data_IF_074224006707
#
_entry.id   IF_074224006707
#
_cell.length_a   1.000
_cell.length_b   1.000
_cell.length_c   1.000
_cell.angle_alpha   90.00
_cell.angle_beta   90.00
_cell.angle_gamma   90.00
#
_symmetry.space_group_name_H-M   'P 1'
#
loop_
_entity.id
_entity.type
_entity.pdbx_description
1 polymer ?
#
# COMPACT_ATOMS: atom_id res chain seq x y z
N UNK A 1 24.34 -10.67 -12.87
CA UNK A 1 23.47 -10.13 -13.84
C UNK A 1 22.50 -10.05 -13.21
N UNK A 2 22.25 -8.71 -13.03
CA UNK A 2 21.32 -8.39 -12.02
C UNK A 2 19.98 -8.32 -12.96
N UNK A 3 18.94 -8.79 -13.21
CA UNK A 3 17.82 -8.38 -14.11
C UNK A 3 17.16 -7.40 -13.54
N UNK A 4 17.19 -6.41 -14.76
CA UNK A 4 16.46 -5.16 -14.67
C UNK A 4 15.29 -5.54 -14.59
N UNK A 5 14.68 -5.17 -12.92
CA UNK A 5 13.19 -5.50 -12.70
C UNK A 5 12.26 -4.62 -13.19
N UNK A 6 11.47 -4.42 -13.99
CA UNK A 6 10.59 -3.92 -14.29
C UNK A 6 9.80 -3.33 -13.33
N UNK A 7 9.49 -2.26 -13.49
CA UNK A 7 8.10 -1.47 -12.43
C UNK A 7 7.15 -2.20 -12.51
N UNK A 8 6.00 -2.10 -11.67
CA UNK A 8 4.76 -2.68 -12.06
C UNK A 8 3.77 -3.05 -10.37
N UNK A 9 2.85 -3.88 -10.65
CA UNK A 9 2.25 -3.92 -9.08
C UNK A 9 2.78 -5.00 -7.86
N UNK A 10 2.69 -4.41 -7.09
CA UNK A 10 3.42 -5.44 -5.66
C UNK A 10 4.53 -4.68 -5.41
N UNK A 11 5.11 -3.64 -6.28
CA UNK A 11 6.37 -2.65 -5.63
C UNK A 11 5.98 -1.81 -4.97
N UNK A 12 7.03 -1.00 -4.05
CA UNK A 12 6.45 0.11 -3.36
C UNK A 12 7.29 1.65 -3.93
N UNK A 13 6.51 2.39 -3.37
CA UNK A 13 7.19 4.03 -4.15
C UNK A 13 7.19 4.44 -2.61
N UNK A 14 8.75 4.22 -2.18
CA UNK A 14 8.97 5.11 -0.94
C UNK A 14 9.61 6.28 -1.32
N UNK A 15 8.69 7.27 -0.24
CA UNK A 15 9.09 8.94 -0.66
C UNK A 15 10.59 8.93 0.43
N UNK A 16 11.27 9.72 -1.03
CA UNK A 16 12.18 10.37 -0.25
C UNK A 16 12.11 10.95 0.70
N UNK A 17 13.00 11.89 1.26
CA UNK A 17 13.49 12.76 2.39
C UNK A 17 12.99 14.00 1.80
N UNK A 18 13.52 14.29 0.20
CA UNK A 18 13.02 15.57 -0.40
C UNK A 18 11.67 16.01 -1.00
N UNK A 19 10.93 14.40 -1.23
CA UNK A 19 9.81 14.71 -1.16
C UNK A 19 8.91 15.39 -0.21
N UNK A 20 8.42 16.85 -0.81
CA UNK A 20 7.61 18.23 0.47
C UNK A 20 6.19 17.72 -0.16
N UNK A 21 5.64 17.44 -0.69
CA UNK A 21 4.27 16.87 -0.96
C UNK A 21 3.55 16.62 0.21
N UNK A 22 2.40 17.68 0.99
CA UNK A 22 2.12 16.89 2.20
C UNK A 22 1.12 15.65 2.25
N UNK A 23 0.55 15.13 0.47
CA UNK A 23 -0.19 13.98 0.44
C UNK A 23 1.04 12.83 0.38
N UNK A 24 2.25 12.53 0.46
CA UNK A 24 3.25 12.44 0.12
C UNK A 24 4.28 12.12 0.73
N UNK A 25 4.47 13.14 1.45
CA UNK A 25 6.04 13.25 2.52
C UNK A 25 6.13 11.69 3.41
N UNK A 26 7.10 11.12 3.46
CA UNK A 26 7.51 9.60 4.22
C UNK A 26 6.31 8.63 3.91
N UNK A 27 5.61 8.95 2.92
CA UNK A 27 4.45 7.52 2.89
C UNK A 27 5.77 6.42 2.08
N UNK A 28 4.29 4.99 2.35
CA UNK A 28 5.25 4.03 1.42
C UNK A 28 3.63 3.88 0.92
N UNK A 29 3.50 3.80 -0.79
CA UNK A 29 3.20 3.64 -1.26
C UNK A 29 3.00 2.17 -1.88
N UNK A 30 1.98 1.04 -1.84
CA UNK A 30 2.07 0.06 -2.97
C UNK A 30 1.29 0.01 -3.89
N UNK A 31 1.90 -0.04 -5.56
CA UNK A 31 1.04 -0.15 -6.45
C UNK A 31 0.30 -1.24 -6.94
N UNK A 32 -0.86 -0.86 -6.86
CA UNK A 32 -1.69 -1.79 -7.66
C UNK A 32 -1.75 -1.84 -9.01
N UNK A 33 -1.69 -1.16 -9.84
CA UNK A 33 -1.81 -1.26 -11.05
C UNK A 33 -0.32 0.09 -11.60
N UNK A 34 -0.02 -0.37 -12.70
CA UNK A 34 1.18 0.20 -13.23
C UNK A 34 0.92 -0.53 -15.11
N UNK A 35 0.51 0.69 -15.69
CA UNK A 35 0.82 0.44 -17.42
C UNK A 35 1.06 1.92 -18.10
N UNK A 36 0.69 1.73 -19.27
CA UNK A 36 0.63 3.02 -20.31
C UNK A 36 0.23 4.19 -20.02
N UNK A 37 -1.31 4.06 -19.94
CA UNK A 37 -2.25 4.84 -19.11
C UNK A 37 -2.12 5.80 -17.88
N UNK A 38 -1.47 4.86 -16.97
CA UNK A 38 -1.01 5.64 -15.78
C UNK A 38 -0.87 4.52 -14.75
N UNK A 39 -0.33 4.94 -13.38
CA UNK A 39 -0.04 4.25 -12.12
C UNK A 39 -1.10 4.76 -11.27
N UNK A 40 -1.80 3.25 -10.46
CA UNK A 40 -2.86 3.46 -9.33
C UNK A 40 -1.93 2.55 -8.15
N UNK A 41 -1.97 3.21 -7.01
CA UNK A 41 -1.46 2.69 -5.76
C UNK A 41 -2.49 3.39 -4.76
N UNK A 42 -1.98 2.51 -3.67
CA UNK A 42 -2.76 3.26 -1.96
C UNK A 42 -1.13 3.41 -0.71
N UNK A 43 -1.39 4.49 -0.19
CA UNK A 43 -0.03 4.81 0.99
C UNK A 43 -0.52 3.46 2.05
N UNK A 44 0.40 2.60 2.28
CA UNK A 44 0.04 1.76 3.66
C UNK A 44 0.85 2.14 4.61
N UNK A 45 0.85 3.22 5.07
CA UNK A 45 1.49 3.96 6.20
C UNK A 45 1.15 4.89 6.64
N UNK A 46 -0.34 5.74 6.58
CA UNK A 46 -1.14 6.15 7.05
C UNK A 46 -2.37 5.91 7.84
N UNK A 47 -2.67 5.51 9.00
CA UNK A 47 -3.66 4.61 9.60
C UNK A 47 -4.49 6.43 9.53
N UNK A 48 -6.13 6.71 9.53
CA UNK A 48 -6.80 7.31 9.79
C UNK A 48 -7.42 6.96 11.65
N UNK A 49 -8.05 8.30 11.97
CA UNK A 49 -8.69 7.84 12.88
C UNK A 49 -10.33 7.26 12.93
N UNK A 50 -10.62 6.76 11.67
CA UNK A 50 -11.93 6.53 10.82
C UNK A 50 -12.01 5.07 11.40
N UNK A 51 -12.47 4.29 12.16
CA UNK A 51 -12.56 2.86 12.64
C UNK A 51 -13.34 2.54 10.91
N UNK A 52 -12.83 1.15 10.86
CA UNK A 52 -13.28 0.33 9.62
C UNK A 52 -15.16 0.49 9.43
N UNK A 53 -15.49 -0.33 11.11
CA UNK A 53 -16.64 -0.61 11.42
C UNK A 53 -17.67 0.37 11.14
N UNK A 54 -17.21 1.75 11.38
CA UNK A 54 -18.16 2.98 11.15
C UNK A 54 -18.49 3.08 9.69
N UNK A 55 -17.66 3.01 8.20
CA UNK A 55 -18.17 3.33 7.02
C UNK A 55 -18.25 1.76 6.73
N UNK A 56 -18.16 0.49 6.85
CA UNK A 56 -17.76 -0.53 6.53
C UNK A 56 -18.47 -1.29 7.54
N UNK A 57 -19.44 -1.52 8.13
CA UNK A 57 -20.04 -2.40 9.35
C UNK A 57 -19.55 -3.46 9.24
N UNK A 58 -20.02 -4.52 8.08
CA UNK A 58 -19.96 -5.90 7.70
C UNK A 58 -18.27 -6.39 7.53
N UNK A 59 -17.66 -5.39 7.46
CA UNK A 59 -15.63 -5.59 7.30
C UNK A 59 -15.51 -5.25 8.42
N UNK A 60 -15.93 -4.10 9.67
CA UNK A 60 -15.08 -4.13 10.50
C UNK A 60 -14.38 -5.08 11.04
N UNK A 61 -14.92 -6.03 11.73
CA UNK A 61 -14.20 -7.26 12.34
C UNK A 61 -13.26 -8.05 11.66
N UNK A 62 -13.58 -7.95 10.38
CA UNK A 62 -12.55 -8.77 9.60
C UNK A 62 -11.21 -7.51 8.89
N UNK A 63 -10.98 -6.42 9.91
CA UNK A 63 -9.92 -5.36 8.96
C UNK A 63 -8.62 -6.27 9.84
N UNK A 64 -7.73 -6.30 9.02
CA UNK A 64 -6.33 -6.49 10.11
C UNK A 64 -5.77 -5.56 11.07
N UNK A 65 -5.40 -5.15 12.26
CA UNK A 65 -5.11 -4.39 12.94
C UNK A 65 -4.05 -3.04 12.77
N UNK A 66 -4.11 -1.93 12.94
CA UNK A 66 -5.40 -1.79 13.50
C UNK A 66 -6.55 -1.54 12.73
N UNK A 67 -7.85 -1.99 13.26
CA UNK A 67 -8.98 -1.96 11.92
C UNK A 67 -9.86 -0.31 11.92
N UNK A 68 -8.75 0.50 11.25
CA UNK A 68 -8.92 1.69 10.78
C UNK A 68 -8.73 1.92 9.76
N UNK A 69 -9.52 2.80 8.85
CA UNK A 69 -9.68 3.44 7.27
C UNK A 69 -8.02 3.75 7.25
N UNK A 70 -6.94 3.49 6.25
CA UNK A 70 -5.92 3.97 5.62
C UNK A 70 -6.32 5.24 4.62
N UNK A 71 -5.56 6.67 4.82
CA UNK A 71 -5.57 7.20 4.07
C UNK A 71 -5.00 6.95 2.67
N UNK A 72 -5.85 6.24 1.48
CA UNK A 72 -4.32 5.72 0.42
C UNK A 72 -4.25 6.90 -0.36
N UNK A 73 -4.72 7.82 -0.55
CA UNK A 73 -4.00 8.94 -1.70
C UNK A 73 -4.93 10.01 -1.60
N UNK A 74 -5.05 11.34 -2.28
CA UNK A 74 -5.56 12.40 -2.88
C UNK A 74 -6.53 12.53 -3.57
N UNK A 75 -7.26 11.30 -4.54
CA UNK A 75 -7.75 10.79 -5.22
C UNK A 75 -8.93 9.95 -4.92
N UNK A 76 -10.08 10.10 -5.24
CA UNK A 76 -11.44 9.64 -4.50
C UNK A 76 -11.52 9.26 -3.10
N UNK A 77 -11.47 10.09 -2.46
CA UNK A 77 -11.37 10.15 -1.25
C UNK A 77 -12.43 9.78 -0.29
N UNK A 78 -13.49 9.32 -0.90
CA UNK A 78 -14.65 8.81 -0.56
C UNK A 78 -15.12 7.79 -1.10
N UNK A 79 -14.30 6.89 -2.00
CA UNK A 79 -14.48 5.62 -1.98
C UNK A 79 -13.62 5.04 -1.40
N UNK A 80 -13.89 3.49 -0.75
CA UNK A 80 -13.67 2.51 -0.44
C UNK A 80 -12.61 1.86 -1.49
N UNK A 81 -11.24 1.35 -0.91
CA UNK A 81 -10.69 0.28 -1.97
C UNK A 81 -10.08 -0.60 -0.46
N UNK A 82 -10.25 -1.92 -0.87
CA UNK A 82 -9.86 -3.23 0.19
C UNK A 82 -8.84 -4.19 -0.52
N UNK A 83 -7.83 -4.33 0.19
CA UNK A 83 -6.48 -5.13 -0.28
C UNK A 83 -6.34 -5.77 0.79
N UNK A 84 -6.42 -7.14 0.24
CA UNK A 84 -6.61 -8.42 0.60
C UNK A 84 -5.24 -9.10 0.55
N UNK A 85 -4.59 -10.29 1.63
CA UNK A 85 -3.02 -11.10 1.38
C UNK A 85 -3.61 -12.52 0.99
N UNK A 86 -4.02 -13.19 0.48
CA UNK A 86 -4.40 -14.73 0.14
C UNK A 86 -3.17 -15.36 1.42
N UNK A 87 -4.18 -16.13 1.84
CA UNK A 87 -3.40 -17.74 2.49
C UNK A 87 -2.75 -18.71 1.28
N UNK A 88 -1.62 -18.99 2.35
CA UNK A 88 -0.50 -19.59 1.13
C UNK A 88 -1.53 -20.93 0.73
N UNK A 89 -1.26 -21.30 -0.51
CA UNK A 89 -1.96 -22.85 -1.09
C UNK A 89 -3.32 -22.64 -1.59
N UNK A 90 -3.69 -21.06 -1.39
CA UNK A 90 -4.94 -20.39 -2.69
C UNK A 90 -4.85 -20.31 -3.70
N UNK A 91 -5.55 -20.41 -4.46
CA UNK A 91 -5.17 -19.77 -5.61
C UNK A 91 -5.78 -18.37 -6.26
N UNK A 92 -5.22 -17.40 -6.10
CA UNK A 92 -6.06 -15.90 -5.87
C UNK A 92 -7.05 -15.82 -7.58
N UNK A 93 -6.56 -16.44 -8.09
CA UNK A 93 -7.04 -16.29 -10.08
C UNK A 93 -8.55 -16.64 -9.66
N UNK A 94 -8.62 -18.10 -8.68
CA UNK A 94 -9.63 -18.59 -8.69
C UNK A 94 -10.76 -17.84 -7.73
N UNK A 95 -10.64 -16.36 -7.05
CA UNK A 95 -11.40 -15.73 -6.14
C UNK A 95 -12.50 -14.88 -6.51
N UNK A 96 -13.54 -15.48 -6.43
CA UNK A 96 -14.60 -14.51 -7.44
C UNK A 96 -15.15 -13.34 -6.61
N UNK A 97 -14.34 -12.97 -5.72
CA UNK A 97 -15.04 -11.58 -5.15
C UNK A 97 -13.72 -11.19 -5.13
N UNK A 98 -12.38 -11.14 -5.60
CA UNK A 98 -11.24 -9.97 -5.74
C UNK A 98 -10.28 -10.78 -7.29
N UNK A 99 -9.67 -9.50 -7.35
CA UNK A 99 -9.10 -9.43 -8.60
C UNK A 99 -7.56 -9.44 -7.95
N UNK A 100 -7.09 -10.00 -9.06
CA UNK A 100 -5.15 -10.60 -8.68
C UNK A 100 -4.53 -9.15 -8.92
N UNK A 101 -3.43 -9.05 -8.16
CA UNK A 101 -2.61 -7.73 -8.03
C UNK A 101 -1.07 -8.53 -8.28
N UNK A 102 -0.31 -8.83 -7.06
CA UNK A 102 0.84 -9.51 -7.05
C UNK A 102 0.91 -10.12 -6.43
N UNK A 103 1.62 -10.97 -6.33
CA UNK A 103 2.25 -12.49 -5.43
C UNK A 103 0.86 -12.96 -4.47
N UNK A 104 0.32 -12.83 -3.76
CA UNK A 104 -0.42 -13.18 -2.76
C UNK A 104 -1.33 -11.61 -2.87
N UNK A 105 -1.31 -10.84 -3.38
CA UNK A 105 -2.03 -9.51 -2.97
C UNK A 105 -3.12 -9.81 -3.85
N UNK A 106 -4.34 -9.14 -3.55
CA UNK A 106 -5.69 -9.25 -4.21
C UNK A 106 -6.73 -7.84 -3.80
N UNK A 107 -7.48 -7.22 -4.99
CA UNK A 107 -8.10 -5.90 -4.69
C UNK A 107 -9.31 -7.16 -3.94
N UNK A 108 -9.83 -6.65 -2.86
CA UNK A 108 -11.11 -7.39 -2.29
C UNK A 108 -12.46 -6.71 -3.01
N UNK A 109 -13.62 -7.11 -3.72
CA UNK A 109 -14.71 -6.41 -3.81
C UNK A 109 -15.44 -6.12 -2.59
N UNK A 110 -15.91 -4.89 -1.91
CA UNK A 110 -16.60 -4.70 -0.84
C UNK A 110 -17.69 -4.88 -1.05
N UNK A 111 -18.46 -5.45 -1.93
CA UNK A 111 -20.04 -5.73 -2.07
C UNK A 111 -20.16 -7.21 -2.01
N UNK A 112 -19.34 -7.71 -1.46
CA UNK A 112 -19.29 -9.28 -1.35
C UNK A 112 -19.08 -9.35 0.08
N UNK A 113 -19.60 -10.92 0.75
CA UNK A 113 -19.92 -11.13 1.85
C UNK A 113 -18.48 -11.67 2.75
N UNK A 114 -18.11 -11.02 3.96
CA UNK A 114 -17.05 -10.90 4.20
C UNK A 114 -16.64 -12.73 4.77
N UNK A 115 -17.68 -13.37 5.43
CA UNK A 115 -17.67 -14.32 5.50
C UNK A 115 -17.80 -15.48 4.61
N UNK A 116 -17.71 -14.72 3.16
CA UNK A 116 -16.94 -15.98 2.35
C UNK A 116 -15.47 -15.73 1.49
N UNK A 117 -15.30 -14.40 1.93
CA UNK A 117 -13.95 -13.70 1.74
C UNK A 117 -12.67 -14.52 2.59
N UNK A 118 -13.11 -14.02 4.29
CA UNK A 118 -12.06 -13.94 5.28
C UNK A 118 -11.73 -15.58 5.02
N UNK A 119 -12.15 -16.63 4.87
CA UNK A 119 -11.31 -17.73 4.66
C UNK A 119 -10.33 -18.19 4.09
N UNK A 120 -10.23 -17.36 2.99
CA UNK A 120 -9.60 -17.06 2.00
C UNK A 120 -8.12 -16.40 2.37
N UNK A 121 -8.36 -15.00 3.16
CA UNK A 121 -7.60 -14.46 3.26
C UNK A 121 -6.83 -14.28 4.57
N UNK A 122 -5.38 -14.39 4.70
CA UNK A 122 -4.48 -13.95 6.07
C UNK A 122 -4.85 -12.83 6.52
N UNK A 123 -5.17 -11.41 6.05
CA UNK A 123 -5.86 -10.68 6.31
C UNK A 123 -6.25 -9.62 5.36
N UNK A 124 -6.69 -8.28 5.70
CA UNK A 124 -7.17 -7.28 4.56
C UNK A 124 -7.15 -5.64 5.66
N UNK A 125 -6.74 -5.13 4.80
CA UNK A 125 -6.83 -3.57 4.92
C UNK A 125 -7.85 -2.32 3.98
N UNK A 126 -8.10 -1.62 4.61
CA UNK A 126 -9.60 -1.23 3.68
C UNK A 126 -8.39 0.66 4.02
N UNK A 127 -8.48 1.35 2.43
CA UNK A 127 -8.04 2.59 2.05
C UNK A 127 -9.27 3.27 2.06
N UNK A 128 -9.08 4.51 2.24
CA UNK A 128 -10.08 5.44 1.71
C UNK A 128 -9.17 6.36 0.95
N UNK A 129 -9.68 6.34 -0.12
CA UNK A 129 -8.91 7.09 -1.58
C UNK A 129 -7.79 6.61 -2.07
N UNK A 130 -7.12 6.50 -2.99
CA UNK A 130 -5.75 6.06 -3.83
C UNK A 130 -4.79 7.41 -3.98
N UNK A 131 -3.89 6.93 -4.69
CA UNK A 131 -2.64 7.18 -5.44
C UNK A 131 -2.65 7.31 -6.82
N UNK A 132 -2.65 8.25 -7.64
CA UNK A 132 -2.89 8.10 -9.21
C UNK A 132 -1.85 8.59 -9.73
N UNK A 133 -1.76 8.37 -10.69
CA UNK A 133 -0.39 9.25 -11.61
C UNK A 133 -0.46 8.92 -12.65
N UNK A 134 -1.35 10.21 -13.90
CA UNK A 134 -1.43 10.07 -15.37
C UNK A 134 -0.22 9.24 -16.10
N UNK A 135 -0.23 8.87 -17.57
CA UNK A 135 1.01 8.88 -18.28
C UNK A 135 2.41 9.46 -17.95
N UNK A 136 3.36 8.88 -17.97
CA UNK A 136 4.60 9.51 -17.87
C UNK A 136 5.10 10.33 -16.42
N UNK A 137 3.72 10.81 -15.21
CA UNK A 137 3.68 11.25 -14.53
C UNK A 137 4.93 10.35 -13.65
N UNK A 138 4.50 9.81 -13.20
CA UNK A 138 5.54 8.36 -12.46
C UNK A 138 6.69 8.31 -12.87
N UNK A 139 6.85 8.23 -14.30
CA UNK A 139 8.20 8.22 -14.71
C UNK A 139 9.10 9.75 -14.69
N UNK A 140 8.69 11.20 -14.54
CA UNK A 140 8.66 12.34 -14.61
C UNK A 140 9.05 12.39 -12.98
N UNK A 141 8.64 11.77 -11.86
CA UNK A 141 8.37 11.84 -10.44
C UNK A 141 9.68 11.16 -10.06
N UNK A 142 10.07 10.02 -10.89
CA UNK A 142 11.54 9.25 -10.84
C UNK A 142 12.67 9.84 -11.06
N UNK A 143 12.45 10.38 -12.21
CA UNK A 143 13.63 11.63 -12.43
C UNK A 143 13.95 12.21 -11.60
N UNK A 144 12.85 12.97 -10.90
CA UNK A 144 12.90 13.89 -10.03
C UNK A 144 13.79 13.39 -8.78
N UNK A 145 13.70 12.18 -8.21
CA UNK A 145 14.24 11.67 -7.31
C UNK A 145 13.32 11.41 -6.26
N UNK A 146 11.97 11.51 -6.48
CA UNK A 146 11.19 12.00 -5.49
C UNK A 146 10.77 10.71 -4.86
N UNK A 147 10.77 9.57 -5.52
CA UNK A 147 10.69 7.89 -4.90
C UNK A 147 11.98 7.34 -5.00
N UNK A 148 12.10 6.52 -3.89
CA UNK A 148 12.93 5.30 -4.08
C UNK A 148 11.64 3.69 -4.37
N UNK A 149 12.13 3.02 -5.48
CA UNK A 149 11.64 2.17 -6.30
C UNK A 149 12.25 0.65 -5.58
N UNK A 150 11.06 -0.03 -4.70
CA UNK A 150 12.27 -1.15 -3.90
C UNK A 150 10.41 -2.47 -4.16
N UNK A 151 11.34 -3.52 -3.95
CA UNK A 151 10.23 -4.80 -3.92
C UNK A 151 9.51 -4.63 -2.82
N UNK A 152 7.93 -4.99 -2.87
CA UNK A 152 7.18 -4.47 -2.06
C UNK A 152 7.14 -5.99 -1.22
N UNK A 153 6.34 -6.73 0.09
CA UNK A 153 6.23 -7.44 0.59
C UNK A 153 4.71 -7.45 0.88
N UNK A 154 4.01 -8.75 1.48
CA UNK A 154 2.65 -8.76 1.86
C UNK A 154 2.27 -8.11 2.95
N UNK A 155 3.39 -8.61 3.64
CA UNK A 155 3.62 -7.85 5.30
C UNK A 155 4.12 -6.38 5.79
N UNK A 156 4.21 -6.08 4.29
CA UNK A 156 3.97 -4.05 4.33
C UNK A 156 2.70 -4.12 4.57
N UNK A 157 1.47 -4.28 4.02
CA UNK A 157 0.13 -4.05 3.58
C UNK A 157 -0.31 -4.31 4.96
N UNK A 158 -0.39 -5.46 5.95
CA UNK A 158 -0.48 -5.69 6.71
C UNK A 158 0.37 -5.86 8.27
N UNK A 159 1.17 -4.66 7.99
CA UNK A 159 1.90 -4.07 9.20
C UNK A 159 1.14 -3.47 10.30
N UNK A 160 1.52 -3.85 11.44
CA UNK A 160 0.92 -3.62 12.78
C UNK A 160 0.77 -2.31 13.39
N UNK A 161 -0.10 -1.58 14.35
CA UNK A 161 -0.25 -0.40 14.42
C UNK A 161 1.47 0.25 15.46
N UNK A 162 2.11 -0.63 15.46
CA UNK A 162 3.59 -0.31 15.79
C UNK A 162 4.70 -0.26 15.31
N UNK A 163 4.16 -0.50 13.71
CA UNK A 163 5.47 -0.58 12.75
C UNK A 163 5.56 0.88 11.71
N UNK A 164 6.33 1.32 11.72
CA UNK A 164 6.75 2.04 11.26
C UNK A 164 7.39 1.54 9.53
N UNK A 165 6.57 1.77 9.13
CA UNK A 165 6.61 0.37 7.84
C UNK A 165 7.48 1.55 6.85
N UNK A 166 7.68 2.77 7.04
CA UNK A 166 8.71 3.71 5.75
C UNK A 166 10.26 3.18 6.30
N UNK A 167 10.32 3.41 7.79
CA UNK A 167 11.84 2.54 8.22
C UNK A 167 11.97 1.41 7.72
N UNK A 168 10.56 0.34 8.26
CA UNK A 168 11.37 -0.80 8.25
C UNK A 168 11.68 -1.06 6.75
N UNK A 169 10.89 -0.54 5.60
CA UNK A 169 11.23 -0.53 4.41
C UNK A 169 12.53 -0.49 3.80
N UNK A 170 13.01 0.73 4.29
CA UNK A 170 14.14 1.57 3.81
C UNK A 170 15.71 -0.08 4.79
N UNK A 171 15.07 0.17 6.35
CA UNK A 171 16.27 -0.65 6.96
C UNK A 171 16.33 -2.35 6.54
N UNK A 172 15.44 -2.35 5.54
CA UNK A 172 16.08 -4.35 5.30
C UNK A 172 16.68 -3.54 3.53
N UNK A 173 16.03 -2.93 3.24
CA UNK A 173 17.76 -2.65 2.04
C UNK A 173 18.86 -2.89 2.23
N UNK A 174 19.96 -3.01 1.29
CA UNK A 174 21.24 -3.13 1.47
C UNK A 174 21.84 -2.00 1.87
N UNK A 175 23.24 -2.11 1.97
CA UNK A 175 23.98 -0.13 2.08
C UNK A 175 24.57 0.03 0.73
N UNK A 176 23.88 1.20 0.87
CA UNK A 176 23.75 2.09 1.73
C UNK A 176 22.46 3.16 1.91
N UNK A 177 21.44 1.98 0.72
CA UNK A 177 19.98 2.62 1.00
C UNK A 177 19.42 2.57 2.70
N UNK A 178 19.95 1.98 3.27
CA UNK A 178 19.27 1.29 4.81
C UNK A 178 19.49 2.57 5.62
N UNK A 179 20.52 3.21 5.63
CA UNK A 179 20.83 4.32 5.72
C UNK A 179 19.84 6.20 6.09
N UNK A 180 18.95 5.57 4.99
CA UNK A 180 18.13 6.84 4.92
C UNK A 180 17.34 6.47 5.77
N UNK A 181 16.75 5.42 6.35
CA UNK A 181 16.15 4.99 7.33
C UNK A 181 16.04 5.76 8.67
N UNK A 182 17.16 6.24 8.73
CA UNK A 182 17.74 7.11 9.74
C UNK A 182 17.52 8.44 9.54
N UNK A 183 16.91 9.05 8.72
CA UNK A 183 16.73 10.60 7.96
C UNK A 183 15.59 10.57 9.13
N UNK A 184 16.01 12.01 9.82
CA UNK A 184 15.06 12.62 10.79
C UNK A 184 13.75 12.57 10.51
N UNK A 185 12.50 12.26 11.23
CA UNK A 185 11.11 12.67 10.80
C UNK A 185 11.34 14.31 11.80
N UNK A 186 10.33 14.62 10.87
CA UNK A 186 9.45 16.04 11.14
C UNK A 186 9.93 16.04 13.12
N UNK A 187 10.74 17.32 13.25
CA UNK A 187 11.38 16.95 14.46
C UNK A 187 10.05 18.13 15.36
N UNK A 188 8.98 18.15 14.79
CA UNK A 188 7.63 18.90 15.86
C UNK A 188 6.92 18.13 15.98
N UNK A 189 7.06 16.76 16.07
CA UNK A 189 5.99 16.24 17.10
C UNK A 189 6.78 15.19 17.75
N UNK A 190 7.08 15.62 19.06
CA UNK A 190 7.46 15.27 20.26
C UNK A 190 6.61 16.03 21.57
#
# INVERSE_FOLDING_TARGET
MTTAQTLGPGWLLVATPTLRDPNFRRTVVYLIAHNEHGSVGVVINRPSETAVHTVLPAWGEHASRPPVLYVGGPVQTDAAMAVGVVKPGVDRAQIPFAEPVAGPVVLVNLDSEPDAAMPQLRGLRVFAGHAGWGPDQLADELAEDAWDVLPGLPDDLLAGPLVDVWFRVLRRQGWPDALKAYHPGDLMRN
#
